data_IF_971154027878
#
_entry.id   IF_971154027878
#
_cell.length_a   1.000
_cell.length_b   1.000
_cell.length_c   1.000
_cell.angle_alpha   90.00
_cell.angle_beta   90.00
_cell.angle_gamma   90.00
#
_symmetry.space_group_name_H-M   'P 1'
#
loop_
_entity.id
_entity.type
_entity.pdbx_description
1 polymer ?
#
# COMPACT_ATOMS: atom_id res chain seq x y z
N UNK A 1 3.94 16.35 5.48
CA UNK A 1 5.12 16.70 6.05
C UNK A 1 6.18 17.07 4.47
N UNK A 2 6.55 17.72 4.41
CA UNK A 2 7.81 17.82 3.34
C UNK A 2 8.96 17.46 3.63
N UNK A 3 9.58 16.46 2.71
CA UNK A 3 10.43 15.80 2.54
C UNK A 3 11.55 16.66 2.01
N UNK A 4 12.52 16.66 2.69
CA UNK A 4 13.60 17.33 1.63
C UNK A 4 14.00 15.77 0.93
N UNK A 5 14.66 16.52 -0.43
CA UNK A 5 15.19 16.11 -2.10
C UNK A 5 15.92 15.03 -1.57
N UNK A 6 16.53 14.85 -0.06
CA UNK A 6 17.63 13.62 0.22
C UNK A 6 16.76 12.29 0.73
N UNK A 7 15.69 13.16 1.42
CA UNK A 7 14.53 12.35 1.51
C UNK A 7 13.83 11.57 0.96
N UNK A 8 13.17 12.43 -0.30
CA UNK A 8 12.58 11.42 -1.35
C UNK A 8 13.28 10.75 -2.37
N UNK A 9 14.42 11.05 -2.66
CA UNK A 9 15.66 10.21 -3.10
C UNK A 9 15.93 8.69 -2.40
N UNK A 10 15.75 8.95 -0.96
CA UNK A 10 15.99 7.90 -0.56
C UNK A 10 15.11 6.46 -0.49
N UNK A 11 14.09 7.36 -0.11
CA UNK A 11 12.81 6.87 -0.55
C UNK A 11 12.10 5.97 -1.74
N UNK A 12 11.95 7.16 -3.00
CA UNK A 12 12.28 6.12 -3.82
C UNK A 12 13.73 5.36 -4.82
N UNK A 13 14.42 5.36 -3.96
CA UNK A 13 15.34 4.35 -3.93
C UNK A 13 15.12 2.87 -3.53
N UNK A 14 14.32 2.80 -1.72
CA UNK A 14 13.87 1.93 -1.12
C UNK A 14 12.86 1.01 -1.73
N UNK A 15 11.77 2.55 -2.33
CA UNK A 15 10.62 1.64 -3.23
C UNK A 15 11.20 0.66 -4.25
N UNK A 16 11.64 1.71 -5.18
CA UNK A 16 12.39 0.51 -6.56
C UNK A 16 13.12 -0.64 -6.04
N UNK A 17 14.13 -0.17 -5.43
CA UNK A 17 14.66 -1.58 -4.74
C UNK A 17 13.87 -2.96 -4.20
N UNK A 18 13.01 -2.46 -3.18
CA UNK A 18 12.14 -3.68 -2.74
C UNK A 18 10.66 -3.65 -3.57
N UNK A 19 10.58 -3.25 -4.25
CA UNK A 19 9.57 -3.09 -5.75
C UNK A 19 10.16 -4.61 -6.36
N UNK A 20 11.40 -4.92 -6.44
CA UNK A 20 12.16 -5.62 -7.17
C UNK A 20 12.65 -6.75 -6.49
N UNK A 21 12.71 -6.84 -5.04
CA UNK A 21 13.53 -7.79 -4.87
C UNK A 21 13.29 -8.01 -2.54
N UNK A 22 13.05 -9.09 -2.43
CA UNK A 22 12.68 -9.11 -0.52
C UNK A 22 12.77 -8.49 0.41
N UNK A 23 12.48 -8.05 1.41
CA UNK A 23 12.74 -7.14 2.24
C UNK A 23 14.11 -7.45 2.95
N UNK A 24 14.40 -8.87 3.09
CA UNK A 24 15.62 -9.59 3.70
C UNK A 24 16.73 -8.97 2.50
N UNK A 25 16.53 -8.81 1.38
CA UNK A 25 17.85 -8.69 1.15
C UNK A 25 18.23 -7.33 0.51
N UNK A 26 17.57 -6.36 1.15
CA UNK A 26 17.56 -4.96 0.90
C UNK A 26 18.78 -4.46 1.23
N UNK A 27 20.06 -4.38 1.06
CA UNK A 27 21.22 -3.40 1.62
C UNK A 27 20.86 -1.63 1.66
N UNK A 28 21.34 -1.19 2.87
CA UNK A 28 21.48 0.15 2.77
C UNK A 28 22.62 0.82 2.29
N UNK A 29 23.60 0.02 1.79
CA UNK A 29 24.75 0.87 0.88
C UNK A 29 23.70 0.81 -0.39
N UNK A 30 23.14 -0.21 -0.79
CA UNK A 30 22.47 -0.01 -2.28
C UNK A 30 21.38 0.90 -2.62
N UNK A 31 20.87 1.31 -1.30
CA UNK A 31 19.93 2.59 -0.81
C UNK A 31 20.85 3.62 -1.43
N UNK A 32 21.50 3.82 -0.56
CA UNK A 32 22.41 5.33 -0.32
C UNK A 32 23.60 5.16 -2.03
N UNK A 33 23.59 4.29 -2.67
CA UNK A 33 24.05 4.32 -4.18
C UNK A 33 22.89 4.51 -4.91
N UNK A 34 22.17 3.68 -5.04
CA UNK A 34 20.82 4.15 -6.38
C UNK A 34 20.40 5.59 -5.79
N UNK A 35 20.43 6.33 -4.52
CA UNK A 35 19.91 7.54 -4.25
C UNK A 35 20.97 8.66 -4.47
N UNK A 36 22.04 7.81 -4.99
CA UNK A 36 22.82 8.85 -5.55
C UNK A 36 23.73 9.69 -4.22
N UNK A 37 23.25 9.14 -3.43
CA UNK A 37 23.76 10.35 -1.80
C UNK A 37 25.38 10.05 -1.56
N UNK A 38 25.81 10.71 -1.36
CA UNK A 38 27.26 10.76 -1.00
C UNK A 38 27.77 10.61 0.17
N UNK A 39 26.95 11.13 0.96
CA UNK A 39 27.31 10.34 2.75
C UNK A 39 26.32 9.07 2.87
N UNK A 40 26.83 8.05 3.62
CA UNK A 40 26.59 6.78 3.53
C UNK A 40 25.85 6.84 5.10
N UNK A 41 25.76 7.83 5.90
CA UNK A 41 25.13 8.10 6.93
C UNK A 41 23.52 8.55 6.96
N UNK A 42 23.32 8.83 5.45
CA UNK A 42 22.00 9.73 5.43
C UNK A 42 20.72 9.36 5.50
N UNK A 43 20.88 7.90 5.40
CA UNK A 43 19.95 7.14 5.69
C UNK A 43 19.41 6.82 7.16
N UNK A 44 20.70 6.81 7.93
CA UNK A 44 20.50 6.43 9.53
C UNK A 44 20.02 8.10 10.32
N UNK A 45 20.68 8.93 9.75
CA UNK A 45 20.39 10.39 10.01
C UNK A 45 18.80 11.16 9.77
N UNK A 46 18.45 10.99 8.89
CA UNK A 46 16.95 11.04 8.34
C UNK A 46 15.91 9.93 9.60
N UNK A 47 16.20 8.86 8.63
CA UNK A 47 14.93 7.62 9.01
C UNK A 47 15.18 6.72 10.36
N UNK A 48 16.54 6.85 11.34
CA UNK A 48 17.18 6.08 12.23
C UNK A 48 17.26 4.74 11.95
N UNK A 49 16.57 4.18 11.23
CA UNK A 49 16.92 2.90 10.80
C UNK A 49 16.40 2.48 9.26
N UNK A 50 16.71 1.46 8.48
CA UNK A 50 15.44 0.54 7.07
C UNK A 50 14.60 0.47 7.63
N UNK A 51 14.00 0.34 8.82
CA UNK A 51 12.45 0.49 9.40
C UNK A 51 11.62 1.91 8.80
N UNK A 52 12.46 2.70 9.24
CA UNK A 52 12.03 4.08 9.41
C UNK A 52 11.76 4.27 8.18
N UNK A 53 12.97 4.32 6.98
CA UNK A 53 13.03 4.52 5.51
C UNK A 53 11.71 3.95 4.84
N UNK A 54 11.39 2.67 5.22
CA UNK A 54 10.27 1.84 4.76
C UNK A 54 8.96 2.08 5.11
N UNK A 55 9.22 3.00 6.62
CA UNK A 55 7.97 3.51 7.08
C UNK A 55 7.50 4.80 6.24
N UNK A 56 8.56 5.06 6.39
CA UNK A 56 8.21 6.77 5.11
C UNK A 56 7.82 6.84 3.76
N UNK A 57 8.34 5.67 3.51
CA UNK A 57 7.94 5.09 1.85
C UNK A 57 6.82 4.66 1.57
N UNK A 58 6.17 3.92 2.94
CA UNK A 58 5.16 3.59 2.63
C UNK A 58 3.73 4.74 2.83
N UNK A 59 4.46 5.68 3.73
CA UNK A 59 3.57 6.88 3.59
C UNK A 59 3.80 7.54 3.09
N UNK A 60 4.83 7.42 2.40
CA UNK A 60 4.47 8.60 0.97
C UNK A 60 3.58 7.96 -0.12
N UNK A 61 3.76 7.31 0.13
CA UNK A 61 2.61 6.24 -1.25
C UNK A 61 1.02 5.85 -0.57
N UNK A 62 1.11 5.51 0.52
CA UNK A 62 -0.10 5.19 1.09
C UNK A 62 -1.46 6.45 1.81
N UNK A 63 -0.26 7.11 2.38
CA UNK A 63 -1.57 8.47 3.27
C UNK A 63 -2.05 9.30 1.46
N UNK A 64 -1.61 9.66 0.77
CA UNK A 64 -2.83 10.24 -0.56
C UNK A 64 -3.51 9.40 -0.82
N UNK A 65 -3.72 7.83 -0.68
CA UNK A 65 -4.26 7.30 -0.99
C UNK A 65 -5.62 7.19 -0.04
N UNK A 66 -5.12 6.99 1.00
CA UNK A 66 -5.95 6.56 2.26
C UNK A 66 -6.66 7.92 2.79
N UNK A 67 -6.44 9.03 2.64
CA UNK A 67 -7.18 10.36 2.43
C UNK A 67 -8.31 10.39 1.74
N UNK A 68 -7.72 10.25 -0.01
CA UNK A 68 -8.83 10.71 -1.27
C UNK A 68 -9.72 9.29 -1.09
N UNK A 69 -9.84 8.38 -0.79
CA UNK A 69 -10.58 6.98 -0.28
C UNK A 69 -11.19 7.36 0.79
N UNK A 70 -10.45 7.97 2.01
CA UNK A 70 -11.75 8.36 3.02
C UNK A 70 -12.44 9.81 2.86
N UNK A 71 -12.31 10.76 2.21
CA UNK A 71 -12.85 11.42 1.61
C UNK A 71 -13.95 11.13 0.23
N UNK A 72 -13.89 10.37 -0.18
CA UNK A 72 -14.87 9.60 -1.00
C UNK A 72 -15.92 8.68 -0.43
N UNK A 73 -15.49 7.89 0.52
CA UNK A 73 -16.08 6.85 1.28
C UNK A 73 -17.12 8.01 2.58
N UNK A 74 -16.41 9.33 2.76
CA UNK A 74 -17.59 10.34 3.80
C UNK A 74 -18.37 10.99 2.56
N UNK A 75 -18.37 10.94 1.08
CA UNK A 75 -19.68 11.39 0.45
C UNK A 75 -20.59 10.61 0.38
N UNK A 76 -20.51 9.02 0.96
CA UNK A 76 -21.53 8.28 0.33
C UNK A 76 -22.45 8.25 1.65
N UNK A 77 -23.62 8.86 0.79
CA UNK A 77 -25.36 8.45 2.20
C UNK A 77 -25.57 7.68 2.73
N UNK A 78 -25.23 7.82 3.95
CA UNK A 78 -26.03 6.71 4.90
C UNK A 78 -27.29 5.66 4.88
N UNK A 79 -28.25 7.13 4.25
CA UNK A 79 -29.91 7.03 3.58
C UNK A 79 -29.69 5.71 2.85
N UNK A 80 -28.77 6.05 2.40
CA UNK A 80 -28.76 4.89 1.03
C UNK A 80 -27.66 4.74 0.41
N UNK A 81 -27.12 3.27 0.67
CA UNK A 81 -25.70 3.34 0.56
C UNK A 81 -25.89 2.18 -0.95
N UNK A 82 -25.32 2.50 -2.15
CA UNK A 82 -24.83 2.02 -3.22
C UNK A 82 -23.41 1.27 -3.23
N UNK A 83 -23.78 0.23 -3.18
CA UNK A 83 -22.11 -1.31 -3.05
C UNK A 83 -21.32 -0.74 -3.97
N UNK A 84 -21.43 -0.15 -5.11
CA UNK A 84 -20.76 0.16 -6.19
C UNK A 84 -20.42 1.24 -5.68
N UNK A 85 -20.42 2.01 -5.12
CA UNK A 85 -19.94 3.71 -4.42
C UNK A 85 -18.78 3.42 -3.52
N UNK A 86 -19.01 2.52 -2.46
CA UNK A 86 -17.32 1.94 -1.44
C UNK A 86 -16.58 1.22 -2.89
N UNK A 87 -16.76 0.37 -3.62
CA UNK A 87 -15.72 0.18 -4.47
C UNK A 87 -15.08 1.03 -4.69
N UNK A 88 -15.89 1.65 -5.67
CA UNK A 88 -15.45 2.94 -6.30
C UNK A 88 -14.41 3.98 -5.39
N UNK A 89 -14.99 4.34 -4.29
CA UNK A 89 -14.25 5.35 -3.36
C UNK A 89 -12.70 4.62 -2.77
N UNK A 90 -13.05 3.34 -2.93
CA UNK A 90 -11.59 2.24 -1.81
C UNK A 90 -10.48 2.09 -3.63
N UNK A 91 -11.10 1.50 -5.16
CA UNK A 91 -10.17 1.32 -5.91
C UNK A 91 -10.07 2.55 -6.89
N UNK A 92 -10.56 3.88 -6.86
CA UNK A 92 -10.13 4.51 -8.08
C UNK A 92 -9.27 5.15 -7.52
N UNK A 93 -8.95 5.60 -6.33
CA UNK A 93 -7.38 6.42 -5.81
C UNK A 93 -6.35 5.41 -6.26
N UNK A 94 -6.31 3.61 -5.59
CA UNK A 94 -5.73 2.93 -6.36
C UNK A 94 -5.19 3.18 -7.88
N UNK A 95 -5.81 3.39 -8.68
CA UNK A 95 -5.70 3.20 -10.08
C UNK A 95 -4.87 4.65 -10.59
N UNK A 96 -5.38 5.73 -9.53
CA UNK A 96 -4.88 6.85 -10.30
C UNK A 96 -3.44 6.73 -9.78
N UNK A 97 -2.96 6.02 -8.43
CA UNK A 97 -1.78 6.05 -8.16
C UNK A 97 -0.94 4.96 -9.40
N UNK A 98 -1.57 4.01 -9.96
CA UNK A 98 -1.17 2.79 -10.92
C UNK A 98 -0.81 4.01 -12.33
N UNK A 99 -2.08 4.62 -12.60
CA UNK A 99 -1.62 5.61 -13.93
C UNK A 99 -0.53 6.86 -13.56
N UNK A 100 0.52 6.78 -12.44
CA UNK A 100 1.68 7.54 -12.09
C UNK A 100 2.80 7.12 -12.98
N UNK A 101 3.82 8.01 -13.23
CA UNK A 101 5.18 7.27 -14.00
C UNK A 101 5.47 6.32 -13.06
N UNK A 102 5.94 6.33 -12.01
CA UNK A 102 6.26 4.99 -10.80
C UNK A 102 4.95 4.43 -10.05
N UNK A 103 3.70 4.11 -10.87
CA UNK A 103 2.71 4.12 -9.84
C UNK A 103 2.87 2.38 -9.92
N UNK A 104 3.29 1.46 -10.74
CA UNK A 104 3.28 0.21 -10.79
C UNK A 104 4.32 -0.27 -9.47
N UNK A 105 5.67 0.65 -9.48
CA UNK A 105 6.42 0.35 -8.49
C UNK A 105 5.94 0.59 -7.32
N UNK A 106 5.29 1.66 -6.87
CA UNK A 106 4.07 1.62 -5.39
C UNK A 106 3.62 0.79 -5.34
N UNK A 107 2.83 0.25 -6.09
CA UNK A 107 1.87 -0.90 -5.99
C UNK A 107 2.68 -2.37 -5.85
N UNK A 108 3.59 -2.26 -6.39
CA UNK A 108 4.29 -3.33 -5.58
C UNK A 108 4.94 -3.32 -4.56
N UNK A 109 5.49 -2.33 -4.56
CA UNK A 109 5.87 -1.66 -2.75
C UNK A 109 5.11 -2.56 -1.98
N UNK A 110 3.89 -1.31 -2.12
CA UNK A 110 3.06 -2.38 -0.74
C UNK A 110 2.49 -3.63 -0.77
N UNK A 111 2.77 -4.20 -2.08
CA UNK A 111 2.32 -5.78 -2.00
C UNK A 111 2.59 -6.41 -1.25
N UNK A 112 4.53 -5.95 -1.44
CA UNK A 112 5.73 -6.50 -0.93
C UNK A 112 5.27 -6.25 0.56
N UNK A 113 4.89 -5.15 1.46
CA UNK A 113 5.10 -4.96 2.71
C UNK A 113 3.66 -5.81 3.48
N UNK A 114 3.00 -6.20 2.19
CA UNK A 114 1.68 -7.01 3.01
C UNK A 114 2.49 -8.12 3.06
N UNK A 115 3.29 -9.25 2.59
CA UNK A 115 4.14 -10.21 2.65
C UNK A 115 5.36 -10.16 3.46
N UNK A 116 5.58 -9.10 3.92
CA UNK A 116 7.01 -8.52 4.63
C UNK A 116 6.66 -8.77 6.26
N UNK A 117 6.15 -10.26 6.80
CA UNK A 117 6.07 -10.37 8.42
C UNK A 117 5.13 -9.29 9.34
N UNK A 118 5.43 -9.85 10.17
CA UNK A 118 4.39 -8.65 11.20
C UNK A 118 4.56 -7.20 10.65
N UNK A 119 5.93 -6.58 10.76
CA UNK A 119 6.51 -5.26 11.00
C UNK A 119 5.60 -4.62 9.50
N UNK A 120 5.52 -5.24 8.75
CA UNK A 120 4.95 -4.57 7.24
C UNK A 120 3.89 -4.16 7.63
N UNK A 121 3.14 -5.46 8.22
CA UNK A 121 1.44 -5.92 8.35
C UNK A 121 1.36 -4.18 9.37
N UNK A 122 1.82 -4.16 10.24
CA UNK A 122 1.61 -3.22 11.37
C UNK A 122 1.88 -1.95 10.68
N UNK A 123 2.50 -1.60 9.71
CA UNK A 123 2.74 -0.24 9.13
C UNK A 123 1.20 -0.04 8.07
N UNK A 124 0.86 -0.86 7.41
CA UNK A 124 -0.01 -1.10 6.15
C UNK A 124 -1.38 -1.01 7.37
N UNK A 125 -1.74 -1.21 8.56
CA UNK A 125 -3.15 -1.58 9.49
C UNK A 125 -3.08 0.04 9.73
N UNK A 126 -1.79 0.99 9.95
CA UNK A 126 -1.57 2.19 10.53
C UNK A 126 -2.18 3.12 9.65
N UNK A 127 -1.67 3.21 7.95
CA UNK A 127 -1.93 3.84 7.13
C UNK A 127 -3.32 3.81 6.63
N UNK A 128 -3.70 2.30 6.38
CA UNK A 128 -5.28 2.00 6.21
C UNK A 128 -6.29 1.77 7.50
N UNK A 129 -6.21 1.57 8.45
CA UNK A 129 -7.52 1.66 9.48
C UNK A 129 -8.13 2.54 9.71
N UNK A 130 -8.53 3.66 9.17
CA UNK A 130 -9.60 4.61 8.70
C UNK A 130 -10.56 4.48 7.60
N UNK A 131 -9.44 3.89 6.62
CA UNK A 131 -10.52 3.55 5.20
C UNK A 131 -11.20 2.09 5.53
N UNK A 132 -10.59 1.49 5.91
CA UNK A 132 -11.34 0.02 6.05
C UNK A 132 -12.23 -0.14 7.49
N UNK A 133 -11.98 0.70 8.39
CA UNK A 133 -13.31 1.46 9.40
C UNK A 133 -13.97 1.65 8.92
N UNK A 134 -14.40 2.64 7.73
CA UNK A 134 -15.45 3.43 7.25
C UNK A 134 -15.78 2.50 6.34
N UNK A 135 -15.36 1.43 4.96
CA UNK A 135 -15.76 0.65 4.19
C UNK A 135 -16.72 -0.12 5.05
N UNK A 136 -16.15 -1.01 6.18
CA UNK A 136 -16.37 -1.97 7.21
C UNK A 136 -17.99 -1.58 7.53
N UNK A 137 -18.08 -0.10 8.28
CA UNK A 137 -19.43 0.17 8.53
C UNK A 137 -20.46 0.31 6.91
N UNK A 138 -19.77 0.86 6.42
CA UNK A 138 -20.99 1.31 4.77
C UNK A 138 -21.26 -0.25 4.48
N UNK A 139 -20.56 -1.01 4.61
CA UNK A 139 -20.94 -2.48 3.78
C UNK A 139 -21.91 -2.83 5.17
N UNK A 140 -21.65 -3.19 6.16
CA UNK A 140 -22.22 -3.51 7.39
C UNK A 140 -23.37 -2.85 7.10
N UNK A 141 -24.14 -1.50 6.66
CA UNK A 141 -25.49 -1.09 6.07
C UNK A 141 -25.61 -1.60 5.45
N UNK A 142 -25.04 -1.53 4.17
CA UNK A 142 -25.53 -1.58 2.88
C UNK A 142 -25.75 -3.58 3.29
N UNK A 143 -25.61 -4.33 3.78
CA UNK A 143 -25.65 -5.69 3.58
C UNK A 143 -25.90 -6.08 4.82
N UNK A 144 -26.78 -5.75 5.99
CA UNK A 144 -27.04 -6.00 7.37
C UNK A 144 -26.97 -7.99 7.37
N UNK A 145 -27.77 -8.26 6.67
CA UNK A 145 -27.57 -9.73 6.73
C UNK A 145 -26.03 -10.80 6.41
N UNK A 146 -25.33 -9.87 6.10
CA UNK A 146 -24.11 -10.85 5.73
C UNK A 146 -23.13 -10.79 7.37
N UNK A 147 -22.66 -11.88 7.40
CA UNK A 147 -21.96 -12.37 8.36
C UNK A 147 -20.49 -10.81 8.57
N UNK A 148 -20.36 -10.93 9.56
CA UNK A 148 -19.28 -9.73 10.26
C UNK A 148 -17.84 -10.64 9.25
N UNK A 149 -17.99 -11.72 9.19
CA UNK A 149 -16.47 -12.73 8.92
C UNK A 149 -16.37 -12.11 7.50
N UNK A 150 -17.83 -12.08 6.60
CA UNK A 150 -17.82 -11.78 5.26
C UNK A 150 -17.32 -10.34 4.77
N UNK A 151 -17.86 -9.55 6.01
CA UNK A 151 -17.53 -8.10 5.75
C UNK A 151 -16.06 -7.69 6.19
N UNK A 152 -15.58 -8.36 7.03
CA UNK A 152 -14.11 -7.73 7.66
C UNK A 152 -12.88 -8.72 7.11
N UNK A 153 -13.21 -9.45 6.08
CA UNK A 153 -12.33 -10.32 5.10
C UNK A 153 -12.54 -10.29 3.77
N UNK A 154 -12.62 -8.91 3.50
CA UNK A 154 -12.28 -8.69 1.94
C UNK A 154 -10.66 -8.86 1.48
N UNK A 155 -9.67 -8.42 2.67
CA UNK A 155 -8.71 -8.51 2.89
C UNK A 155 -8.00 -10.32 2.72
N UNK A 156 -8.62 -10.91 3.00
CA UNK A 156 -8.36 -12.28 2.40
C UNK A 156 -8.29 -12.86 1.01
N UNK A 157 -9.13 -12.15 0.09
CA UNK A 157 -8.92 -12.48 -1.27
C UNK A 157 -7.72 -11.58 -1.72
N UNK A 158 -7.10 -10.62 -1.57
CA UNK A 158 -5.58 -10.18 -1.83
C UNK A 158 -4.76 -10.99 -0.75
N UNK A 159 -5.07 -11.69 0.01
CA UNK A 159 -4.20 -13.03 0.53
C UNK A 159 -4.45 -14.30 -0.46
N UNK A 160 -5.63 -14.20 -0.88
CA UNK A 160 -5.53 -15.49 -1.96
C UNK A 160 -4.80 -15.20 -3.79
N UNK A 161 -4.80 -13.63 -3.84
CA UNK A 161 -3.77 -12.90 -5.35
C UNK A 161 -2.63 -13.34 -4.43
N UNK A 162 -1.61 -13.05 -3.47
CA UNK A 162 -0.49 -13.59 -3.29
C UNK A 162 -0.09 -14.98 -3.47
N UNK A 163 -1.28 -16.04 -3.49
CA UNK A 163 -0.99 -17.29 -4.29
C UNK A 163 -0.82 -16.92 -5.73
N UNK A 164 -0.96 -16.33 -6.39
CA UNK A 164 -1.10 -15.86 -7.65
C UNK A 164 0.28 -15.71 -7.63
N UNK A 165 1.28 -15.30 -6.57
CA UNK A 165 2.62 -14.58 -6.92
C UNK A 165 3.76 -16.27 -7.01
N UNK A 166 2.87 -17.08 -6.51
CA UNK A 166 4.11 -18.60 -7.07
C UNK A 166 3.16 -19.14 -8.10
N UNK A 167 2.73 -18.54 -8.74
CA UNK A 167 2.68 -18.96 -10.38
C UNK A 167 3.34 -18.49 -10.81
N UNK A 168 4.00 -19.09 -11.90
CA UNK A 168 4.90 -18.68 -12.72
C UNK A 168 4.08 -18.00 -13.93
N UNK A 169 4.47 -17.02 -14.94
CA UNK A 169 3.63 -15.95 -15.48
C UNK A 169 2.99 -17.10 -16.96
N UNK A 170 3.44 -18.18 -17.21
CA UNK A 170 2.83 -19.11 -18.19
C UNK A 170 2.00 -19.50 -17.56
N UNK A 171 1.58 -19.17 -16.37
CA UNK A 171 -0.12 -20.27 -16.17
C UNK A 171 -1.30 -19.28 -15.91
N UNK A 172 -1.06 -18.36 -15.91
CA UNK A 172 -2.03 -17.26 -15.91
C UNK A 172 -3.08 -17.24 -17.51
N UNK A 173 -3.16 -18.22 -17.60
CA UNK A 173 -4.37 -18.33 -18.73
C UNK A 173 -5.84 -17.10 -18.30
N UNK A 174 -5.78 -16.23 -18.52
CA UNK A 174 -6.32 -15.52 -18.75
C UNK A 174 -7.25 -15.56 -19.71
N UNK A 175 -8.42 -16.96 -20.00
CA UNK A 175 -9.29 -16.95 -21.08
C UNK A 175 -10.45 -15.89 -21.67
N UNK A 176 -10.33 -15.56 -23.32
CA UNK A 176 -10.82 -14.10 -23.30
C UNK A 176 -11.97 -13.95 -22.95
#
# INVERSE_FOLDING_TARGET
MQHSETQLKLMEAAILLFSQNDATRLSVQQINDLAGVSNKSALYYHFKSKWGLLEAALSYVLTPYAKQSLEELNKISEDHIEPNSIVKAMYRPMVDILLQDNGLQYLKFFSRMISTGEEGRKMIAKELSPIAKKATQLLSQAFPEASKDAIDEPYRVCRRVNILRDYPDDKIKIYP
#
